data_IF_844631211841
#
_entry.id   IF_844631211841
#
_cell.length_a   1.000
_cell.length_b   1.000
_cell.length_c   1.000
_cell.angle_alpha   90.00
_cell.angle_beta   90.00
_cell.angle_gamma   90.00
#
_symmetry.space_group_name_H-M   'P 1'
#
loop_
_entity.id
_entity.type
_entity.pdbx_description
1 polymer ?
#
# COMPACT_ATOMS: atom_id res chain seq x y z
N UNK A 1 4.30 -10.65 3.49
CA UNK A 1 3.58 -9.86 4.12
C UNK A 1 4.21 -9.88 5.79
N UNK A 2 3.90 -8.61 6.54
CA UNK A 2 4.39 -8.83 7.77
C UNK A 2 3.70 -9.40 9.13
N UNK A 3 4.68 -10.68 9.31
CA UNK A 3 3.48 -11.62 9.99
C UNK A 3 4.62 -11.41 11.89
N UNK A 4 5.27 -10.54 11.78
CA UNK A 4 5.90 -9.93 13.32
C UNK A 4 4.66 -9.24 14.25
N UNK A 5 3.83 -8.68 13.60
CA UNK A 5 3.09 -7.64 14.52
C UNK A 5 1.70 -8.18 14.44
N UNK A 6 0.77 -8.31 15.45
CA UNK A 6 -0.33 -8.76 15.70
C UNK A 6 -1.15 -7.47 16.41
N UNK A 7 -1.99 -6.85 14.82
CA UNK A 7 -2.56 -5.50 15.74
C UNK A 7 -3.80 -5.33 16.21
N UNK A 8 -4.26 -5.15 17.29
CA UNK A 8 -5.53 -5.27 17.67
C UNK A 8 -6.24 -4.02 17.97
N UNK A 9 -7.34 -3.07 17.59
CA UNK A 9 -8.41 -2.16 18.65
C UNK A 9 -8.82 -1.91 19.36
N UNK A 10 -8.21 -1.33 20.49
CA UNK A 10 -8.96 -1.89 21.81
C UNK A 10 -10.14 -0.51 22.07
N UNK A 11 -11.06 -0.63 21.94
CA UNK A 11 -12.19 0.27 22.45
C UNK A 11 -11.72 1.38 23.54
N UNK A 12 -12.27 2.40 23.32
CA UNK A 12 -11.79 3.87 24.10
C UNK A 12 -12.72 3.97 25.36
N UNK A 13 -11.81 3.60 27.02
CA UNK A 13 -11.97 3.31 27.75
C UNK A 13 -12.89 5.21 27.99
N UNK A 14 -14.79 4.88 28.05
CA UNK A 14 -15.03 5.99 27.90
C UNK A 14 -15.15 6.70 30.06
N UNK A 15 -15.22 6.05 30.62
CA UNK A 15 -14.87 6.70 31.87
C UNK A 15 -13.44 6.45 32.83
N UNK A 16 -13.03 7.70 33.34
CA UNK A 16 -11.71 7.44 33.95
C UNK A 16 -12.31 6.59 35.25
N UNK A 17 -11.44 5.40 35.19
CA UNK A 17 -11.50 4.73 36.82
C UNK A 17 -10.25 4.61 37.64
N UNK A 18 -10.42 5.14 38.77
CA UNK A 18 -9.30 5.16 39.70
C UNK A 18 -8.72 4.30 40.17
N UNK A 19 -9.80 3.21 40.69
CA UNK A 19 -9.77 1.99 41.17
C UNK A 19 -9.23 1.03 39.92
N UNK A 20 -9.26 1.43 38.82
CA UNK A 20 -9.17 0.02 37.59
C UNK A 20 -7.90 -0.86 37.81
N UNK A 21 -6.45 0.10 37.88
CA UNK A 21 -5.56 -0.85 38.22
C UNK A 21 -6.06 -1.74 40.01
N UNK A 22 -6.61 -1.42 40.59
CA UNK A 22 -6.23 -2.18 41.84
C UNK A 22 -7.20 -3.56 41.52
N UNK A 23 -8.48 -3.45 40.49
CA UNK A 23 -9.74 -4.41 40.27
C UNK A 23 -8.69 -5.30 39.07
N UNK A 24 -8.07 -4.86 38.36
CA UNK A 24 -6.83 -5.69 37.55
C UNK A 24 -6.41 -6.57 38.37
N UNK A 25 -5.37 -5.94 39.62
CA UNK A 25 -4.87 -6.67 40.09
C UNK A 25 -5.76 -8.04 40.73
N UNK A 26 -6.54 -7.66 41.07
CA UNK A 26 -7.48 -8.68 42.21
C UNK A 26 -7.82 -9.53 41.11
N UNK A 27 -8.25 -9.45 39.91
CA UNK A 27 -8.52 -10.72 38.33
C UNK A 27 -7.28 -11.02 38.52
N UNK A 28 -6.07 -11.16 38.76
CA UNK A 28 -4.72 -11.72 37.83
C UNK A 28 -4.90 -12.90 38.60
N UNK A 29 -5.24 -13.56 39.98
CA UNK A 29 -5.89 -14.81 39.86
C UNK A 29 -6.06 -15.63 38.98
N UNK A 30 -7.10 -14.93 38.90
CA UNK A 30 -8.77 -15.68 38.58
C UNK A 30 -7.81 -15.75 36.26
N UNK A 31 -7.60 -14.79 36.30
CA UNK A 31 -7.11 -14.79 34.47
C UNK A 31 -6.10 -15.89 34.77
N UNK A 32 -4.82 -16.29 35.44
CA UNK A 32 -4.29 -17.28 35.42
C UNK A 32 -4.62 -18.23 35.54
N UNK A 33 -5.45 -18.95 36.32
CA UNK A 33 -6.06 -20.16 36.16
C UNK A 33 -6.66 -20.21 34.93
N UNK A 34 -7.65 -19.15 34.82
CA UNK A 34 -8.07 -19.04 33.29
C UNK A 34 -6.74 -19.79 31.99
N UNK A 35 -5.81 -19.44 32.35
CA UNK A 35 -4.45 -19.36 30.71
C UNK A 35 -3.91 -20.62 31.39
N UNK A 36 -4.13 -21.35 32.66
CA UNK A 36 -3.43 -22.63 33.29
C UNK A 36 -4.43 -23.93 32.56
N UNK A 37 -5.72 -23.18 32.19
CA UNK A 37 -6.82 -24.38 31.82
C UNK A 37 -7.04 -23.85 30.56
N UNK A 38 -6.55 -23.22 29.57
CA UNK A 38 -7.13 -23.43 28.64
C UNK A 38 -6.20 -24.28 27.56
N UNK A 39 -7.35 -24.47 26.46
CA UNK A 39 -7.04 -25.45 25.66
C UNK A 39 -6.14 -24.26 24.60
N UNK A 40 -5.28 -24.76 23.50
CA UNK A 40 -5.45 -23.82 22.36
C UNK A 40 -6.08 -24.43 21.57
N UNK A 41 -6.73 -23.34 20.81
CA UNK A 41 -7.99 -23.82 19.52
C UNK A 41 -6.95 -24.00 18.19
N UNK A 42 -5.77 -23.93 17.93
CA UNK A 42 -4.86 -23.50 16.96
C UNK A 42 -3.81 -24.88 17.26
N UNK A 43 -3.52 -25.86 16.14
CA UNK A 43 -2.25 -26.72 16.48
C UNK A 43 -1.04 -25.77 16.01
N UNK A 44 -0.30 -26.18 16.31
CA UNK A 44 1.02 -25.23 16.41
C UNK A 44 1.90 -25.77 15.68
N UNK A 45 2.00 -25.17 14.18
CA UNK A 45 2.43 -25.64 12.90
C UNK A 45 4.30 -25.26 12.60
N UNK A 46 4.17 -23.93 12.83
CA UNK A 46 5.67 -23.75 13.07
C UNK A 46 5.74 -22.44 14.17
N UNK A 47 6.95 -21.95 14.43
CA UNK A 47 7.29 -20.62 14.74
C UNK A 47 6.43 -19.77 14.77
N UNK A 48 5.49 -19.59 13.85
CA UNK A 48 4.46 -18.11 13.84
C UNK A 48 3.32 -19.30 14.07
N UNK A 49 2.47 -19.62 14.51
CA UNK A 49 1.73 -20.86 14.68
C UNK A 49 0.18 -20.23 14.93
N UNK A 50 0.40 -18.55 14.28
CA UNK A 50 -1.16 -18.34 13.62
C UNK A 50 -1.27 -18.06 12.32
N UNK A 51 -2.74 -18.93 11.70
CA UNK A 51 -2.79 -18.37 10.28
C UNK A 51 -2.52 -17.19 10.00
N UNK A 52 -2.24 -16.57 8.68
CA UNK A 52 -2.36 -15.63 8.07
C UNK A 52 -3.34 -14.76 8.42
N UNK A 53 -4.68 -15.72 8.18
CA UNK A 53 -6.33 -15.25 8.27
C UNK A 53 -6.05 -14.64 9.59
N UNK A 54 -5.31 -15.40 10.70
CA UNK A 54 -5.68 -14.61 12.03
C UNK A 54 -5.07 -13.25 12.16
N UNK A 55 -4.07 -13.45 11.57
CA UNK A 55 -3.10 -12.18 11.91
C UNK A 55 -3.55 -10.92 11.32
N UNK A 56 -3.86 -10.99 9.66
CA UNK A 56 -4.74 -10.10 9.01
C UNK A 56 -5.71 -9.22 9.82
N UNK A 57 -5.73 -8.05 10.30
CA UNK A 57 -6.84 -7.47 11.38
C UNK A 57 -6.83 -6.34 10.24
N UNK A 58 -8.29 -5.59 10.48
CA UNK A 58 -8.25 -4.23 9.76
C UNK A 58 -7.46 -3.40 10.36
N UNK A 59 -7.04 -3.32 11.87
CA UNK A 59 -6.22 -2.61 12.52
C UNK A 59 -5.19 -2.43 11.92
N UNK A 60 -4.26 -3.82 11.26
CA UNK A 60 -3.02 -4.20 10.72
C UNK A 60 -3.17 -3.15 9.25
N UNK A 61 -4.20 -3.62 8.29
CA UNK A 61 -4.26 -2.96 6.79
C UNK A 61 -4.32 -1.85 7.20
N UNK A 62 -4.96 -0.98 8.36
CA UNK A 62 -4.81 0.43 8.16
C UNK A 62 -3.72 1.04 8.43
N UNK A 63 -2.68 0.60 9.92
CA UNK A 63 -1.26 0.35 9.91
C UNK A 63 -0.88 0.76 8.33
N UNK A 64 -0.54 -0.28 8.03
CA UNK A 64 0.20 -0.42 6.40
C UNK A 64 -0.06 0.57 5.09
N UNK A 65 -1.59 0.65 5.06
CA UNK A 65 -2.10 2.16 4.34
C UNK A 65 -1.33 3.31 5.05
N UNK A 66 -1.27 3.67 6.05
CA UNK A 66 -1.14 4.86 6.73
C UNK A 66 0.24 5.18 6.51
N UNK A 67 0.93 3.79 6.46
CA UNK A 67 2.35 3.97 6.71
C UNK A 67 3.18 3.62 4.91
N UNK A 68 2.15 3.74 4.14
CA UNK A 68 2.84 3.91 2.47
C UNK A 68 3.59 5.01 2.12
N UNK A 69 4.74 4.84 1.17
CA UNK A 69 5.46 5.91 0.90
C UNK A 69 4.69 7.10 0.47
N UNK A 70 5.16 8.34 0.66
CA UNK A 70 4.41 9.30 -0.08
C UNK A 70 4.67 9.35 -1.76
N UNK A 71 5.51 8.56 -1.86
CA UNK A 71 5.90 8.82 -3.45
C UNK A 71 4.74 7.71 -4.13
N UNK A 72 4.68 6.78 -3.80
CA UNK A 72 4.11 5.35 -3.93
C UNK A 72 2.32 6.37 -4.28
N UNK A 73 2.33 7.11 -3.01
CA UNK A 73 0.76 7.75 -2.86
C UNK A 73 0.63 8.55 -4.54
N UNK A 74 1.78 9.10 -4.41
CA UNK A 74 1.97 10.35 -5.69
C UNK A 74 1.80 9.56 -7.11
N UNK A 75 2.31 8.75 -7.45
CA UNK A 75 2.94 7.54 -8.45
C UNK A 75 1.75 7.07 -8.57
N UNK A 76 0.33 6.96 -7.79
CA UNK A 76 -0.43 6.13 -8.17
C UNK A 76 -1.93 6.92 -8.09
N UNK A 77 -1.86 8.28 -7.82
CA UNK A 77 -2.51 9.15 -8.15
C UNK A 77 -2.76 9.72 -9.62
N UNK A 78 -1.57 10.13 -9.85
CA UNK A 78 -0.77 10.74 -10.72
C UNK A 78 -0.92 9.86 -12.02
N UNK A 79 -0.97 8.18 -12.05
CA UNK A 79 -1.58 7.45 -12.79
C UNK A 79 -3.33 7.35 -13.23
N UNK A 80 -3.79 7.61 -12.40
CA UNK A 80 -4.97 7.61 -12.24
C UNK A 80 -5.39 9.05 -12.91
N UNK A 81 -4.70 10.70 -12.77
CA UNK A 81 -5.30 11.77 -13.54
C UNK A 81 -4.55 11.38 -15.07
N UNK A 82 -3.76 11.05 -14.95
CA UNK A 82 -3.36 10.84 -16.53
C UNK A 82 -4.24 10.22 -17.35
N UNK A 83 -4.64 8.56 -16.50
CA UNK A 83 -5.80 7.93 -17.32
C UNK A 83 -7.10 8.08 -17.28
N UNK A 84 -7.60 9.17 -16.44
CA UNK A 84 -9.03 10.14 -16.63
C UNK A 84 -8.89 11.04 -17.71
N UNK A 85 -7.47 11.55 -17.67
CA UNK A 85 -7.30 12.72 -18.68
C UNK A 85 -7.64 11.91 -19.93
N UNK A 86 -6.91 10.82 -20.31
CA UNK A 86 -6.83 9.89 -21.86
C UNK A 86 -7.89 9.12 -21.92
N UNK A 87 -9.12 9.19 -20.74
CA UNK A 87 -9.57 8.28 -21.16
C UNK A 87 -9.51 6.51 -21.17
N UNK A 88 -8.54 6.32 -20.49
CA UNK A 88 -7.71 5.48 -20.71
C UNK A 88 -7.94 4.45 -19.64
N UNK A 89 -7.58 2.66 -19.72
CA UNK A 89 -8.08 1.94 -18.98
C UNK A 89 -6.93 1.57 -18.47
N UNK A 90 -6.01 1.78 -19.29
CA UNK A 90 -4.49 1.30 -18.39
C UNK A 90 -3.25 2.55 -19.15
N UNK A 91 -2.32 2.49 -18.36
CA UNK A 91 -1.14 3.54 -18.39
C UNK A 91 0.18 2.83 -18.94
N UNK A 92 0.82 3.50 -19.75
CA UNK A 92 1.96 2.37 -20.23
C UNK A 92 3.08 3.81 -19.85
N UNK A 93 4.44 3.48 -19.41
CA UNK A 93 4.95 3.97 -18.90
C UNK A 93 6.80 3.60 -18.71
N UNK A 94 7.80 4.51 -18.97
CA UNK A 94 8.96 4.26 -18.76
C UNK A 94 8.98 4.78 -17.29
N UNK A 95 10.85 4.30 -16.41
CA UNK A 95 10.90 5.23 -15.42
C UNK A 95 11.05 6.60 -15.49
N UNK A 96 11.32 6.85 -16.52
CA UNK A 96 11.69 8.69 -17.01
C UNK A 96 10.77 9.60 -16.94
N UNK A 97 9.67 8.86 -17.74
CA UNK A 97 8.54 9.53 -17.30
C UNK A 97 7.81 9.65 -16.83
N UNK A 98 7.84 8.64 -15.64
CA UNK A 98 7.16 8.56 -14.41
C UNK A 98 7.90 9.84 -13.49
N UNK A 99 9.21 9.80 -13.32
CA UNK A 99 9.83 10.87 -12.66
C UNK A 99 9.42 12.27 -13.50
N UNK A 100 9.47 12.10 -14.87
CA UNK A 100 9.08 13.91 -15.24
C UNK A 100 7.49 14.35 -14.85
N UNK A 101 6.51 12.92 -15.02
CA UNK A 101 5.59 13.27 -14.26
C UNK A 101 5.19 13.90 -12.88
N UNK A 102 6.23 13.30 -12.30
CA UNK A 102 6.03 13.62 -10.58
C UNK A 102 6.58 14.79 -10.16
N UNK A 103 7.90 15.14 -10.92
CA UNK A 103 8.85 16.36 -10.76
C UNK A 103 7.47 17.34 -11.19
N UNK A 104 6.88 16.96 -12.06
CA UNK A 104 5.37 18.25 -12.73
C UNK A 104 4.63 19.03 -11.21
N UNK A 105 4.20 17.32 -11.11
CA UNK A 105 2.82 17.55 -9.55
C UNK A 105 3.87 18.03 -8.34
N UNK A 106 5.19 18.21 -8.48
CA UNK A 106 5.94 19.16 -7.53
C UNK A 106 6.18 17.53 -6.43
N UNK A 107 6.19 16.45 -6.68
CA UNK A 107 6.72 15.35 -5.68
C UNK A 107 8.07 14.95 -6.28
N UNK A 108 9.21 15.15 -5.14
CA UNK A 108 10.64 15.51 -5.72
C UNK A 108 11.40 14.02 -5.16
N UNK A 109 10.97 13.00 -6.43
CA UNK A 109 11.70 11.53 -6.11
C UNK A 109 12.90 11.32 -6.81
N UNK A 110 13.53 10.10 -6.79
CA UNK A 110 14.87 9.58 -7.24
C UNK A 110 14.24 8.18 -8.03
N UNK A 111 15.35 8.08 -9.60
CA UNK A 111 14.74 7.09 -10.40
C UNK A 111 15.03 5.75 -9.80
N UNK A 112 15.83 5.41 -8.83
CA UNK A 112 16.14 3.94 -7.33
C UNK A 112 14.46 4.04 -6.73
N UNK A 113 13.98 5.10 -6.70
CA UNK A 113 12.99 5.03 -5.47
C UNK A 113 11.37 4.80 -6.18
N UNK A 114 11.76 5.42 -7.36
CA UNK A 114 10.75 5.00 -8.79
C UNK A 114 10.77 3.63 -9.00
N UNK A 115 11.78 2.85 -9.27
CA UNK A 115 12.03 1.34 -9.83
C UNK A 115 11.46 0.54 -8.89
N UNK A 116 12.13 1.26 -7.40
CA UNK A 116 11.64 0.27 -6.43
C UNK A 116 10.20 0.22 -6.22
N UNK A 117 9.67 0.93 -6.29
CA UNK A 117 7.79 1.15 -5.78
C UNK A 117 7.32 0.26 -7.27
N UNK A 118 7.89 0.37 -8.46
CA UNK A 118 7.34 -0.33 -9.59
C UNK A 118 7.30 -1.40 -9.48
N UNK A 119 8.64 -2.12 -9.46
CA UNK A 119 9.09 -3.70 -9.23
C UNK A 119 8.75 -4.44 -7.73
N UNK A 120 9.23 -4.00 -6.94
CA UNK A 120 9.29 -4.55 -5.49
C UNK A 120 7.60 -4.55 -4.89
N UNK A 121 7.68 -3.41 -5.30
CA UNK A 121 5.55 -2.69 -4.16
C UNK A 121 4.67 -3.11 -5.47
N UNK A 122 4.49 -2.95 -6.67
CA UNK A 122 3.54 -3.11 -7.94
C UNK A 122 3.50 -3.87 -8.60
N UNK A 123 4.53 -4.95 -8.23
CA UNK A 123 5.32 -6.07 -8.75
C UNK A 123 4.88 -5.95 -10.47
N UNK A 124 5.26 -4.68 -10.71
CA UNK A 124 5.19 -4.49 -12.79
C UNK A 124 6.64 -5.13 -13.20
N UNK A 125 6.17 -6.05 -14.00
CA UNK A 125 7.06 -6.44 -14.95
C UNK A 125 7.90 -5.86 -16.20
N UNK A 126 8.48 -5.18 -16.72
CA UNK A 126 9.13 -4.45 -17.91
C UNK A 126 8.38 -5.27 -19.22
N UNK A 127 7.99 -4.80 -20.28
CA UNK A 127 8.06 -5.19 -21.60
C UNK A 127 9.23 -5.77 -21.90
N UNK A 128 9.43 -7.32 -22.33
CA UNK A 128 10.25 -8.18 -22.60
C UNK A 128 11.42 -7.54 -23.83
N UNK A 129 10.61 -6.60 -24.95
CA UNK A 129 11.11 -6.34 -26.06
C UNK A 129 11.30 -4.66 -25.89
N UNK A 130 12.15 -3.88 -26.31
CA UNK A 130 12.15 -2.85 -27.10
C UNK A 130 10.81 -2.54 -28.11
N UNK A 131 9.82 -1.89 -27.75
CA UNK A 131 8.74 -1.55 -28.41
C UNK A 131 7.69 0.02 -28.14
N UNK A 132 7.61 0.27 -29.03
CA UNK A 132 6.72 1.81 -29.43
C UNK A 132 5.35 1.38 -28.44
N UNK A 133 5.52 2.25 -27.59
CA UNK A 133 4.37 2.64 -26.40
C UNK A 133 3.91 4.12 -26.86
N UNK A 134 2.83 4.17 -26.34
CA UNK A 134 1.89 5.46 -26.17
C UNK A 134 2.56 5.97 -24.65
N UNK A 135 2.59 6.95 -24.26
CA UNK A 135 3.07 7.46 -22.97
C UNK A 135 2.30 9.09 -23.12
N UNK A 136 2.41 9.35 -21.78
CA UNK A 136 2.03 10.78 -21.45
C UNK A 136 3.52 11.99 -21.01
N UNK A 137 3.40 13.03 -21.24
CA UNK A 137 4.18 14.22 -20.91
C UNK A 137 3.33 15.35 -20.34
N UNK A 138 3.38 16.06 -19.47
CA UNK A 138 3.20 17.24 -19.01
C UNK A 138 2.95 18.05 -19.68
N UNK A 139 2.04 18.99 -20.04
CA UNK A 139 1.05 20.33 -20.76
C UNK A 139 1.37 21.27 -20.10
N UNK A 140 2.15 22.58 -20.90
CA UNK A 140 1.44 23.89 -20.44
C UNK A 140 0.08 24.45 -20.42
N UNK A 141 -0.38 23.38 -21.66
CA UNK A 141 -2.22 24.16 -22.07
C UNK A 141 -2.55 23.89 -20.58
N UNK A 142 -3.54 24.99 -20.30
CA UNK A 142 -4.68 25.04 -18.87
C UNK A 142 -5.40 23.92 -18.83
N UNK A 143 -5.83 23.64 -20.44
CA UNK A 143 -6.93 22.76 -21.05
C UNK A 143 -6.83 21.46 -20.82
N UNK A 144 -5.51 21.41 -21.11
CA UNK A 144 -5.03 19.97 -20.87
C UNK A 144 -3.83 19.81 -20.50
N UNK A 145 -3.99 18.46 -19.19
CA UNK A 145 -2.86 18.94 -18.35
C UNK A 145 -1.22 17.60 -18.85
N UNK A 146 -2.23 17.18 -19.73
CA UNK A 146 -1.11 16.38 -20.14
C UNK A 146 -1.43 16.12 -21.85
N UNK A 147 -0.54 15.45 -22.30
CA UNK A 147 -0.08 15.57 -23.75
C UNK A 147 0.29 14.12 -24.20
N UNK A 148 -0.09 13.35 -25.16
CA UNK A 148 -0.09 12.30 -25.37
C UNK A 148 1.50 12.38 -26.49
N UNK A 149 2.49 11.13 -26.03
CA UNK A 149 3.86 10.87 -27.30
C UNK A 149 4.08 9.48 -27.18
N UNK A 150 4.84 9.56 -28.33
CA UNK A 150 5.12 8.07 -28.45
C UNK A 150 6.60 7.88 -28.40
N UNK A 151 6.63 6.71 -27.41
CA UNK A 151 8.00 6.57 -27.31
C UNK A 151 8.52 5.10 -27.47
N UNK A 152 9.55 4.86 -28.19
CA UNK A 152 10.31 3.67 -28.25
C UNK A 152 11.28 2.84 -27.17
N UNK A 153 10.96 2.19 -26.26
CA UNK A 153 11.73 1.21 -25.19
C UNK A 153 11.11 0.21 -24.45
N UNK A 154 11.52 -0.29 -23.54
CA UNK A 154 11.23 -0.91 -22.47
C UNK A 154 10.46 -0.22 -21.55
N UNK A 155 9.18 -0.43 -21.48
CA UNK A 155 8.48 0.32 -20.47
C UNK A 155 7.39 -0.64 -19.73
N UNK A 156 6.86 -0.30 -18.96
CA UNK A 156 6.07 -1.01 -17.66
C UNK A 156 3.90 -0.61 -18.17
N UNK A 157 3.19 -1.29 -18.10
CA UNK A 157 1.98 -1.16 -17.90
C UNK A 157 1.22 -1.37 -16.40
N UNK A 158 0.59 -0.56 -16.10
CA UNK A 158 -0.35 -0.87 -15.20
C UNK A 158 -1.88 -0.11 -15.50
N UNK A 159 -3.10 -1.27 -15.10
CA UNK A 159 -4.04 -1.06 -15.44
C UNK A 159 -4.75 -0.39 -14.08
N UNK A 160 -5.67 0.19 -14.15
CA UNK A 160 -7.10 1.14 -13.38
C UNK A 160 -7.41 0.22 -12.17
N UNK A 161 -7.83 -1.07 -12.99
CA UNK A 161 -8.50 -1.87 -11.55
C UNK A 161 -7.28 -2.26 -10.39
N UNK A 162 -6.24 -2.43 -10.95
CA UNK A 162 -5.02 -2.98 -10.16
C UNK A 162 -4.39 -1.63 -9.56
N UNK A 163 -4.71 -0.60 -9.58
CA UNK A 163 -3.87 0.75 -9.18
C UNK A 163 -5.42 0.91 -7.87
N UNK A 164 -6.82 0.60 -8.09
CA UNK A 164 -7.99 0.83 -7.37
C UNK A 164 -7.64 -0.30 -6.32
N UNK A 165 -7.57 -1.55 -6.95
CA UNK A 165 -7.69 -2.57 -5.23
C UNK A 165 -6.35 -2.12 -4.38
N UNK A 166 -5.03 -1.41 -5.03
CA UNK A 166 -3.94 -1.08 -4.28
C UNK A 166 -4.21 -0.16 -3.30
N UNK A 167 -5.10 0.79 -3.89
CA UNK A 167 -5.68 1.88 -2.54
C UNK A 167 -6.58 1.65 -1.59
N UNK A 168 -7.67 0.52 -2.30
CA UNK A 168 -8.72 -0.22 -1.18
C UNK A 168 -8.04 -0.81 0.20
#
# INVERSE_FOLDING_TARGET
>A
GETRYWVRKVGRIEKDDTDFLKRIKEEIPAFLFFLQHRTLSTKKESRMWFSPELIHTQALSRIIRSNRNRTEVEMAETCLEVMDCMKASAFSFCINDMLLLLNCAGCRTDRTQVRRIVQDIWKLTPAENTLTYTTCQPSYDNMRPYTEVRRTGRFYTIGRKQLEEMQG
#
